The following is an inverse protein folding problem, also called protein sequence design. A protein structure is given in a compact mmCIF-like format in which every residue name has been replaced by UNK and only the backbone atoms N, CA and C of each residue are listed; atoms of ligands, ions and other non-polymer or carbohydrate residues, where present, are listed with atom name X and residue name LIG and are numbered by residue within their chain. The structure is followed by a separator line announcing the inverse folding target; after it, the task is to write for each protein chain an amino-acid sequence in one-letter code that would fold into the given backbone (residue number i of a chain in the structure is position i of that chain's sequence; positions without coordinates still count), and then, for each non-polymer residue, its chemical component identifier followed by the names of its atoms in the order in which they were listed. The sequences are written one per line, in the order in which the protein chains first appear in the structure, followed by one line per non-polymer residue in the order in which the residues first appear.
data_IF_431489839975
#
_entry.id   IF_431489839975
#
_cell.length_a   1.000
_cell.length_b   1.000
_cell.length_c   1.000
_cell.angle_alpha   90.00
_cell.angle_beta   90.00
_cell.angle_gamma   90.00
#
_symmetry.space_group_name_H-M   'P 1'
#
loop_
_entity.id
_entity.type
_entity.pdbx_description
1 polymer ?
#
# COMPACT_ATOMS: atom_id res chain seq x y z
N UNK A 1 -15.82 -26.97 11.37
CA UNK A 1 -17.01 -25.81 10.41
C UNK A 1 -17.12 -24.76 10.62
N UNK A 2 -16.99 -24.61 12.25
CA UNK A 2 -17.41 -23.24 12.63
C UNK A 2 -16.13 -21.92 12.79
N UNK A 3 -15.07 -23.17 12.67
CA UNK A 3 -13.68 -22.05 12.50
C UNK A 3 -13.59 -22.03 11.31
N UNK A 4 -13.99 -22.60 9.92
CA UNK A 4 -14.01 -22.25 8.59
C UNK A 4 -15.23 -21.06 8.19
N UNK A 5 -15.93 -21.03 8.74
CA UNK A 5 -17.00 -19.96 8.60
C UNK A 5 -16.48 -18.56 9.12
N UNK A 6 -15.83 -18.87 10.40
CA UNK A 6 -15.50 -17.37 10.99
C UNK A 6 -13.90 -16.91 10.51
N UNK A 7 -13.02 -17.46 9.96
CA UNK A 7 -12.08 -17.13 9.14
C UNK A 7 -12.52 -16.76 7.85
N UNK A 8 -13.47 -17.30 7.45
CA UNK A 8 -13.79 -16.85 5.81
C UNK A 8 -14.51 -15.48 5.86
N UNK A 9 -15.58 -15.17 7.02
CA UNK A 9 -16.05 -13.92 7.17
C UNK A 9 -14.72 -13.05 7.52
N UNK A 10 -13.82 -13.30 8.48
CA UNK A 10 -13.01 -12.45 8.60
C UNK A 10 -12.29 -12.25 7.19
N UNK A 11 -12.05 -12.59 6.23
CA UNK A 11 -10.94 -12.69 4.86
C UNK A 11 -12.31 -11.35 4.36
N UNK A 12 -13.75 -11.37 3.97
CA UNK A 12 -14.19 -11.24 3.46
C UNK A 12 -14.25 -9.60 3.88
N UNK A 13 -14.59 -9.44 5.14
CA UNK A 13 -14.16 -8.49 5.85
C UNK A 13 -13.23 -7.34 5.45
N UNK A 14 -11.74 -8.02 5.24
CA UNK A 14 -10.44 -7.75 4.78
C UNK A 14 -10.21 -7.29 3.15
N UNK A 15 -11.16 -7.92 2.54
CA UNK A 15 -11.22 -7.90 0.98
C UNK A 15 -12.15 -6.57 0.63
N UNK A 16 -12.94 -5.96 1.81
CA UNK A 16 -13.87 -4.56 1.22
C UNK A 16 -13.10 -3.38 0.41
N UNK A 17 -11.67 -2.91 1.14
CA UNK A 17 -11.58 -2.27 0.53
C UNK A 17 -10.58 -2.81 -1.52
N UNK A 18 -10.58 -3.44 -1.32
CA UNK A 18 -10.11 -4.28 -2.94
C UNK A 18 -11.04 -4.61 -3.81
N UNK A 19 -12.93 -4.63 -3.18
CA UNK A 19 -13.91 -5.11 -3.96
C UNK A 19 -14.18 -3.23 -4.39
N UNK A 20 -13.98 -2.20 -4.00
CA UNK A 20 -14.45 -0.96 -4.20
C UNK A 20 -13.10 -0.32 -5.32
N UNK A 21 -13.81 0.39 -6.22
CA UNK A 21 -13.28 1.40 -7.24
C UNK A 21 -11.79 2.42 -6.03
N UNK A 22 -10.66 2.03 -6.88
CA UNK A 22 -9.56 2.92 -5.87
C UNK A 22 -10.08 4.42 -5.42
N UNK A 23 -10.86 5.50 -6.61
CA UNK A 23 -10.51 6.25 -6.76
C UNK A 23 -12.01 6.93 -5.47
N UNK A 24 -12.63 5.83 -5.50
CA UNK A 24 -13.79 5.96 -4.45
C UNK A 24 -13.47 5.88 -3.08
N UNK A 25 -12.85 5.20 -2.58
CA UNK A 25 -11.88 4.59 -1.69
C UNK A 25 -10.96 5.73 -1.28
N UNK A 26 -10.09 6.54 -1.91
CA UNK A 26 -9.63 7.78 -1.91
C UNK A 26 -10.24 8.68 -1.51
N UNK A 27 -11.14 9.20 -2.74
CA UNK A 27 -11.88 10.18 -1.82
C UNK A 27 -12.88 10.25 -0.44
N UNK A 28 -13.14 8.58 -0.48
CA UNK A 28 -14.13 8.53 1.37
C UNK A 28 -12.78 9.07 1.99
N UNK A 29 -11.31 8.75 1.60
CA UNK A 29 -10.66 8.95 3.05
C UNK A 29 -10.31 10.43 2.85
N UNK A 30 -10.51 10.93 1.81
CA UNK A 30 -10.27 11.99 1.76
C UNK A 30 -11.44 13.34 2.48
N UNK A 31 -12.31 13.39 2.36
CA UNK A 31 -13.62 13.34 2.38
C UNK A 31 -13.92 13.09 3.90
N UNK A 32 -14.02 12.27 4.59
CA UNK A 32 -15.20 11.02 5.70
C UNK A 32 -13.69 10.71 6.54
N UNK A 33 -12.28 10.63 6.36
CA UNK A 33 -11.17 10.61 7.29
C UNK A 33 -10.47 12.10 7.85
N UNK A 34 -9.86 12.70 6.48
CA UNK A 34 -8.95 13.31 6.96
C UNK A 34 -9.55 14.60 6.47
N UNK A 35 -11.00 14.84 6.79
CA UNK A 35 -11.54 16.54 6.93
C UNK A 35 -11.06 17.08 7.92
N UNK A 36 -10.97 18.36 7.59
CA UNK A 36 -10.78 19.02 9.22
C UNK A 36 -12.08 19.72 10.14
N UNK A 37 -13.20 19.44 9.68
CA UNK A 37 -14.45 19.78 9.74
C UNK A 37 -15.06 19.28 10.80
N UNK A 38 -15.15 17.94 9.62
CA UNK A 38 -16.53 16.62 10.01
C UNK A 38 -15.65 15.11 9.82
N UNK A 39 -14.18 14.95 9.70
CA UNK A 39 -13.77 14.02 9.50
C UNK A 39 -13.49 13.37 10.68
N UNK A 40 -13.80 11.89 10.32
CA UNK A 40 -13.86 10.36 11.91
C UNK A 40 -12.58 10.64 12.33
N UNK A 41 -11.46 10.70 11.67
CA UNK A 41 -10.20 10.99 12.55
C UNK A 41 -10.16 11.77 13.80
N UNK A 42 -10.68 13.31 12.84
CA UNK A 42 -10.45 14.73 13.77
C UNK A 42 -11.63 14.86 14.95
N UNK A 43 -13.06 14.21 14.60
CA UNK A 43 -13.82 13.77 16.12
C UNK A 43 -13.34 13.06 16.72
N UNK A 44 -12.41 11.77 16.59
CA UNK A 44 -12.02 11.21 17.91
C UNK A 44 -11.10 11.55 18.77
N UNK A 45 -10.23 12.40 17.70
CA UNK A 45 -8.90 13.55 18.18
C UNK A 45 -9.64 14.60 19.21
N UNK A 46 -10.81 15.18 19.08
CA UNK A 46 -11.50 15.95 19.74
C UNK A 46 -12.32 15.08 20.48
N UNK A 47 -12.93 14.26 20.87
CA UNK A 47 -13.45 13.03 22.26
C UNK A 47 -12.20 12.68 22.58
N UNK A 48 -10.54 12.71 22.73
CA UNK A 48 -9.62 12.28 23.28
C UNK A 48 -9.22 13.62 23.80
N UNK A 49 -9.81 15.22 23.77
CA UNK A 49 -8.99 16.42 24.54
C UNK A 49 -8.05 16.59 23.16
N UNK A 50 -7.58 15.89 22.27
CA UNK A 50 -6.86 16.95 21.22
C UNK A 50 -6.68 17.68 20.16
N UNK A 51 -5.90 18.24 19.95
CA UNK A 51 -6.06 19.23 18.77
C UNK A 51 -6.59 18.74 17.69
N UNK A 52 -7.82 19.09 16.57
CA UNK A 52 -7.66 18.85 15.19
C UNK A 52 -6.52 18.82 14.41
N UNK A 53 -6.27 17.90 13.65
CA UNK A 53 -5.37 18.05 12.59
C UNK A 53 -5.76 18.04 11.31
N UNK A 54 -4.50 19.26 10.62
CA UNK A 54 -4.78 19.20 9.54
C UNK A 54 -3.85 18.38 8.46
N UNK A 55 -4.49 17.38 8.26
CA UNK A 55 -4.16 15.94 7.43
C UNK A 55 -3.52 16.47 6.14
N UNK A 56 -3.50 17.10 5.24
CA UNK A 56 -3.82 17.42 4.16
C UNK A 56 -2.37 18.71 3.87
N UNK A 57 -2.32 19.64 4.80
CA UNK A 57 -1.78 20.91 4.56
C UNK A 57 -0.51 21.08 4.67
N UNK A 58 0.99 20.09 5.33
CA UNK A 58 1.83 20.20 5.34
C UNK A 58 2.07 19.32 4.43
N UNK A 59 3.47 18.72 4.04
CA UNK A 59 4.21 17.62 3.05
C UNK A 59 4.10 16.47 3.91
N UNK A 60 4.65 17.03 5.13
CA UNK A 60 4.93 15.55 5.75
C UNK A 60 3.53 14.56 6.32
N UNK A 61 2.54 15.45 6.64
CA UNK A 61 1.07 15.07 7.04
C UNK A 61 0.76 14.77 5.83
N UNK A 62 0.65 15.10 4.27
CA UNK A 62 0.13 14.52 3.45
C UNK A 62 0.97 13.64 3.06
N UNK A 63 1.87 13.22 3.40
CA UNK A 63 2.92 11.90 3.22
C UNK A 63 2.97 10.74 3.62
N UNK A 64 2.31 11.45 5.45
CA UNK A 64 1.64 9.91 5.75
C UNK A 64 0.15 9.73 5.92
N UNK A 65 -0.21 10.63 5.27
CA UNK A 65 -2.11 10.31 4.93
C UNK A 65 -2.06 9.47 3.51
N UNK A 66 -1.32 9.92 2.54
CA UNK A 66 -1.27 8.82 1.05
C UNK A 66 -0.48 7.64 1.66
N UNK A 67 0.50 7.32 2.73
CA UNK A 67 0.91 6.09 3.28
C UNK A 67 -0.04 5.42 3.72
N UNK A 68 -0.86 5.83 4.59
CA UNK A 68 -2.01 5.27 5.29
C UNK A 68 -2.99 4.53 4.47
N UNK A 69 -3.45 5.60 3.35
CA UNK A 69 -4.22 5.10 1.91
C UNK A 69 -3.87 4.18 1.65
N UNK A 70 -2.39 4.09 1.48
CA UNK A 70 -2.00 3.54 0.12
C UNK A 70 -1.65 2.30 0.69
N UNK A 71 -1.50 2.12 2.03
CA UNK A 71 -1.58 0.44 2.83
C UNK A 71 -2.41 -0.50 2.92
N UNK A 72 -3.47 1.02 3.28
CA UNK A 72 -5.28 0.19 3.28
C UNK A 72 -5.60 -0.59 1.87
N UNK A 73 -5.10 0.21 1.02
CA UNK A 73 -5.50 -0.53 -0.50
C UNK A 73 -4.35 -1.51 -0.83
N UNK A 74 -3.62 -1.51 -0.71
CA UNK A 74 -2.69 -2.78 -0.48
C UNK A 74 -2.67 -4.04 0.12
N UNK A 75 -2.97 -3.89 1.54
CA UNK A 75 -3.43 -4.97 2.60
C UNK A 75 -4.66 -5.88 1.95
N UNK A 76 -5.47 -6.52 1.42
CA UNK A 76 -6.10 -7.18 0.79
C UNK A 76 -5.63 -7.92 -0.22
N UNK A 77 -4.80 -7.36 -0.66
CA UNK A 77 -3.72 -8.21 -1.75
C UNK A 77 -2.66 -8.79 -0.97
N UNK A 78 -2.05 -8.53 -0.14
CA UNK A 78 -1.00 -8.98 0.42
C UNK A 78 -1.50 -9.81 1.52
N UNK A 79 -2.84 -9.70 2.08
CA UNK A 79 -3.49 -10.81 3.43
C UNK A 79 -3.25 -12.14 1.98
N UNK A 80 -4.08 -11.81 0.73
CA UNK A 80 -4.53 -12.89 0.24
C UNK A 80 -3.37 -14.07 -0.45
N UNK A 81 -2.34 -13.29 -0.78
CA UNK A 81 -1.15 -14.03 -1.53
C UNK A 81 -0.26 -14.88 -0.01
N UNK A 82 -0.22 -14.07 1.20
CA UNK A 82 0.33 -14.70 2.48
C UNK A 82 -0.98 -15.65 2.76
N UNK A 83 -2.33 -15.49 2.89
CA UNK A 83 -2.73 -16.68 2.89
C UNK A 83 -2.52 -17.94 2.46
N UNK A 84 -2.42 -17.54 1.03
CA UNK A 84 -2.09 -18.46 0.18
C UNK A 84 -1.03 -19.43 0.33
N UNK A 85 0.34 -18.56 0.34
CA UNK A 85 1.03 -19.16 0.94
C UNK A 85 1.23 -19.72 2.32
N UNK A 86 0.73 -19.27 3.26
CA UNK A 86 0.52 -20.39 4.38
C UNK A 86 0.00 -22.01 4.05
N UNK A 87 -1.36 -21.72 3.08
CA UNK A 87 -1.79 -22.94 2.88
C UNK A 87 -1.10 -23.96 2.08
N UNK A 88 -0.18 -24.15 1.16
CA UNK A 88 0.22 -24.52 0.48
C UNK A 88 1.81 -24.96 1.53
N UNK A 89 2.10 -25.03 2.60
CA UNK A 89 3.04 -25.44 3.58
C UNK A 89 2.31 -26.76 3.52
N UNK A 90 3.06 -28.21 3.58
CA UNK A 90 2.91 -29.43 4.05
C UNK A 90 2.65 -29.18 5.54
N UNK A 91 1.47 -29.90 6.09
CA UNK A 91 1.10 -30.38 7.64
C UNK A 91 2.17 -30.82 8.27
N UNK A 92 3.33 -32.07 7.53
CA UNK A 92 3.82 -32.65 7.62
C UNK A 92 5.08 -32.09 8.69
N UNK A 93 5.43 -30.99 8.28
CA UNK A 93 6.88 -30.36 8.50
C UNK A 93 6.62 -29.78 9.95
N UNK A 94 5.07 -29.26 9.97
CA UNK A 94 5.08 -28.34 11.55
C UNK A 94 4.78 -30.22 12.25
N UNK A 95 4.16 -30.79 12.01
CA UNK A 95 4.37 -32.14 12.30
C UNK A 95 5.43 -32.87 13.30
N UNK A 96 6.26 -33.15 12.16
CA UNK A 96 7.59 -33.31 12.52
C UNK A 96 8.48 -32.24 13.79
N UNK A 97 8.23 -31.17 13.07
CA UNK A 97 8.85 -30.16 14.22
C UNK A 97 8.43 -29.84 15.50
N UNK A 98 7.18 -30.26 15.54
CA UNK A 98 6.15 -30.66 17.20
C UNK A 98 6.98 -32.03 17.61
N UNK A 99 7.45 -32.84 17.03
CA UNK A 99 8.47 -33.92 18.08
C UNK A 99 9.39 -33.47 18.05
N UNK A 100 10.24 -32.94 17.44
CA UNK A 100 11.27 -32.25 17.62
C UNK A 100 11.98 -31.74 18.96
N UNK A 101 10.30 -31.28 19.07
CA UNK A 101 9.87 -30.38 20.06
C UNK A 101 10.08 -28.77 20.30
N UNK A 102 10.30 -28.18 18.79
CA UNK A 102 10.26 -26.89 18.14
C UNK A 102 9.15 -26.15 18.59
N UNK A 103 9.12 -25.30 19.63
CA UNK A 103 7.90 -23.91 19.71
C UNK A 103 7.31 -23.18 19.05
N UNK A 104 6.68 -22.22 19.30
CA UNK A 104 5.89 -21.94 17.78
C UNK A 104 6.81 -20.94 17.03
N UNK A 105 7.89 -20.04 17.80
CA UNK A 105 8.93 -19.07 17.20
C UNK A 105 9.83 -19.88 16.97
N UNK A 106 10.52 -20.86 16.68
CA UNK A 106 10.96 -21.58 16.30
C UNK A 106 10.78 -22.42 14.80
N UNK A 107 9.64 -22.82 14.79
CA UNK A 107 8.17 -23.30 13.54
C UNK A 107 8.31 -21.72 12.66
N UNK A 108 7.75 -20.55 13.01
CA UNK A 108 7.76 -19.71 12.54
C UNK A 108 8.97 -19.00 11.56
N UNK A 109 10.17 -19.81 12.20
CA UNK A 109 11.00 -18.77 12.05
C UNK A 109 12.02 -19.78 10.61
N UNK A 110 11.54 -20.90 11.12
CA UNK A 110 12.68 -21.72 10.39
C UNK A 110 11.99 -22.88 9.45
N UNK A 111 10.69 -22.80 9.64
CA UNK A 111 9.80 -23.74 8.34
C UNK A 111 8.77 -22.24 7.60
N UNK A 112 7.94 -21.52 8.32
CA UNK A 112 6.97 -20.81 8.20
C UNK A 112 7.53 -19.69 7.14
N UNK A 113 8.13 -18.87 7.36
CA UNK A 113 9.19 -17.82 7.24
C UNK A 113 9.60 -17.99 5.45
N UNK A 114 10.85 -19.68 6.01
CA UNK A 114 11.97 -19.88 4.73
C UNK A 114 10.40 -20.82 3.68
N UNK A 115 9.36 -21.20 3.74
CA UNK A 115 8.37 -21.86 2.46
C UNK A 115 7.25 -20.82 1.75
N UNK A 116 7.41 -20.14 2.91
CA UNK A 116 6.50 -18.56 2.05
C UNK A 116 7.34 -17.67 1.27
N UNK A 117 8.79 -17.93 1.59
CA UNK A 117 9.67 -16.72 0.62
C UNK A 117 9.54 -16.73 -0.82
N UNK A 118 9.79 -18.07 -1.59
CA UNK A 118 9.42 -17.93 -2.91
C UNK A 118 7.98 -17.49 -3.87
N UNK A 119 7.10 -17.50 -2.87
CA UNK A 119 5.33 -17.12 -3.04
C UNK A 119 5.49 -15.51 -2.82
N UNK A 120 6.04 -15.12 -1.55
CA UNK A 120 5.86 -14.07 -1.23
C UNK A 120 6.65 -12.60 -1.63
N UNK A 121 7.82 -13.41 -2.71
CA UNK A 121 9.01 -12.11 -3.13
C UNK A 121 8.48 -11.39 -4.26
N UNK A 122 8.17 -12.68 -5.10
CA UNK A 122 7.38 -11.60 -6.75
C UNK A 122 5.98 -10.94 -6.24
N UNK A 123 5.58 -11.15 -5.14
CA UNK A 123 4.48 -9.81 -4.79
C UNK A 123 4.88 -8.55 -3.84
N UNK A 124 6.36 -9.05 -3.35
CA UNK A 124 6.53 -8.02 -2.69
C UNK A 124 7.13 -6.79 -4.13
N UNK A 125 7.85 -7.89 -4.85
CA UNK A 125 8.62 -6.91 -6.37
C UNK A 125 7.32 -6.18 -7.31
N UNK A 126 5.94 -6.89 -7.19
CA UNK A 126 5.12 -6.43 -7.91
C UNK A 126 4.39 -4.88 -7.58
N UNK A 127 4.26 -5.02 -5.60
CA UNK A 127 3.65 -4.20 -4.71
C UNK A 127 4.83 -2.94 -4.52
N UNK A 128 5.92 -3.13 -4.85
CA UNK A 128 7.12 -2.06 -4.84
C UNK A 128 6.93 -1.41 -6.00
N UNK A 129 6.59 -1.88 -7.24
CA UNK A 129 6.79 -1.38 -8.54
C UNK A 129 5.11 -0.67 -8.61
N UNK A 130 4.35 -1.25 -8.49
CA UNK A 130 3.10 -0.55 -8.09
C UNK A 130 2.73 0.56 -7.21
N UNK A 131 3.67 0.67 -6.04
CA UNK A 131 3.63 1.64 -5.17
C UNK A 131 4.33 2.95 -5.89
N UNK A 132 5.84 2.43 -6.49
CA UNK A 132 6.31 3.62 -7.07
C UNK A 132 5.49 4.38 -8.49
N UNK A 133 4.56 3.22 -8.97
CA UNK A 133 3.82 4.41 -9.73
C UNK A 133 2.80 4.92 -9.59
N UNK A 134 2.36 5.05 -8.11
CA UNK A 134 1.49 5.53 -7.77
C UNK A 134 0.73 6.49 -7.83
N UNK A 135 -0.21 7.13 -8.79
CA UNK A 135 -0.36 8.13 -8.94
C UNK A 135 -1.80 9.13 -8.55
N UNK A 136 -2.69 8.05 -8.23
CA UNK A 136 -4.02 8.73 -7.74
C UNK A 136 -3.73 8.77 -6.51
N UNK A 137 -3.12 7.64 -5.75
CA UNK A 137 -3.61 8.48 -4.05
C UNK A 137 -3.20 9.48 -3.91
N UNK A 138 -1.88 10.08 -4.33
CA UNK A 138 -1.46 11.19 -4.25
C UNK A 138 -1.84 11.93 -5.16
N UNK A 139 -2.67 12.47 -6.18
CA UNK A 139 -3.05 13.36 -6.64
C UNK A 139 -4.37 13.08 -5.97
N UNK A 140 -5.07 12.57 -5.80
CA UNK A 140 -6.84 12.44 -5.39
C UNK A 140 -6.85 13.48 -4.10
N UNK A 141 -5.62 12.80 -2.84
CA UNK A 141 -5.90 13.61 -1.72
C UNK A 141 -5.25 14.94 -1.82
N UNK A 142 -4.00 15.57 -2.15
CA UNK A 142 -3.14 16.60 -2.26
C UNK A 142 -3.96 17.40 -3.15
N UNK A 143 -4.99 17.36 -4.33
CA UNK A 143 -5.53 18.29 -4.79
C UNK A 143 -6.54 18.68 -4.47
N UNK A 144 -7.08 19.91 -4.20
CA UNK A 144 -8.13 20.75 -3.79
C UNK A 144 -8.57 20.92 -5.09
N UNK A 145 -10.12 20.87 -5.61
CA UNK A 145 -10.56 21.05 -6.79
C UNK A 145 -10.79 22.80 -6.61
N UNK A 146 -9.89 23.02 -8.07
CA UNK A 146 -9.35 24.61 -8.37
C UNK A 146 -8.81 25.29 -7.47
N UNK A 147 -7.85 24.57 -6.59
CA UNK A 147 -6.56 25.19 -6.12
C UNK A 147 -5.56 24.48 -6.42
N UNK A 148 -4.08 25.37 -6.20
CA UNK A 148 -2.86 24.77 -6.43
C UNK A 148 -2.89 23.91 -5.50
N UNK A 149 -2.36 22.69 -4.72
CA UNK A 149 -2.10 22.11 -3.80
C UNK A 149 -1.61 23.10 -2.38
N UNK A 150 -2.73 22.88 -1.41
CA UNK A 150 -2.27 23.28 -0.17
C UNK A 150 -1.14 22.86 0.34
N UNK A 151 -0.27 21.60 -0.07
CA UNK A 151 0.71 21.12 0.61
C UNK A 151 1.69 20.98 -0.48
N UNK A 152 3.20 21.57 -0.89
CA UNK A 152 3.94 21.14 -1.57
C UNK A 152 4.31 19.86 -2.18
N UNK A 153 3.23 18.94 -1.23
CA UNK A 153 4.08 17.26 -2.15
C UNK A 153 3.60 17.35 -2.82
N UNK A 154 4.44 16.72 -3.73
CA UNK A 154 4.57 16.30 -5.11
C UNK A 154 5.36 14.77 -5.05
N UNK A 155 4.94 13.69 -5.69
CA UNK A 155 5.50 12.67 -6.58
C UNK A 155 6.30 13.32 -8.11
N UNK A 156 7.04 12.15 -7.90
CA UNK A 156 7.88 12.76 -9.40
C UNK A 156 7.04 12.48 -10.83
N UNK A 157 5.51 11.49 -10.30
CA UNK A 157 4.67 11.19 -11.58
C UNK A 157 3.66 12.30 -11.44
N UNK A 158 3.22 13.08 -10.02
CA UNK A 158 2.37 14.36 -10.31
C UNK A 158 2.55 15.47 -10.90
N UNK A 159 4.07 15.51 -10.55
CA UNK A 159 4.84 16.34 -11.31
C UNK A 159 5.23 16.55 -12.71
N UNK A 160 5.18 15.50 -13.08
CA UNK A 160 5.40 15.29 -14.83
C UNK A 160 3.88 15.10 -15.35
N UNK A 161 3.11 14.98 -14.73
CA UNK A 161 1.35 15.18 -14.82
C UNK A 161 1.09 16.55 -14.78
N UNK A 162 1.47 17.56 -14.04
CA UNK A 162 1.42 18.80 -14.09
C UNK A 162 2.08 19.50 -14.85
N UNK A 163 3.46 19.03 -15.12
CA UNK A 163 3.97 19.57 -16.40
C UNK A 163 3.40 19.47 -17.88
N UNK A 164 3.01 17.81 -18.20
CA UNK A 164 2.16 17.66 -19.21
C UNK A 164 0.82 18.46 -19.39
N UNK A 165 0.01 18.74 -18.42
CA UNK A 165 -1.30 18.59 -18.33
C UNK A 165 -2.23 20.07 -18.22
N UNK A 166 -0.82 21.13 -17.25
CA UNK A 166 -1.42 22.41 -16.83
C UNK A 166 -0.96 23.43 -17.33
N UNK A 167 0.64 22.97 -17.02
CA UNK A 167 1.78 23.82 -17.83
C UNK A 167 2.05 23.93 -19.90
N UNK A 168 1.31 22.66 -19.60
CA UNK A 168 1.34 21.98 -21.65
C UNK A 168 3.06 21.99 -22.06
N UNK A 169 3.68 21.87 -20.75
CA UNK A 169 5.57 21.48 -21.67
C UNK A 169 5.64 19.89 -21.91
N UNK A 170 5.21 19.70 -22.52
CA UNK A 170 5.16 17.97 -22.60
C UNK A 170 6.42 17.40 -22.93
N UNK A 171 7.61 18.94 -23.48
CA UNK A 171 9.20 17.87 -23.73
C UNK A 171 9.45 17.49 -22.54
N UNK A 172 9.31 18.67 -21.55
CA UNK A 172 10.01 18.15 -19.89
C UNK A 172 9.26 17.72 -19.42
N UNK A 173 7.78 17.12 -19.17
CA UNK A 173 7.55 16.10 -18.94
C UNK A 173 7.63 14.57 -19.70
N UNK A 174 7.57 14.49 -21.07
CA UNK A 174 8.39 14.05 -21.67
C UNK A 174 9.93 12.96 -21.07
N UNK A 175 10.56 14.46 -20.72
CA UNK A 175 12.17 13.97 -20.35
C UNK A 175 12.16 12.76 -18.97
N UNK A 176 11.34 14.29 -17.76
CA UNK A 176 11.08 13.21 -16.65
C UNK A 176 10.72 11.79 -16.79
N UNK A 177 9.68 11.39 -17.66
CA UNK A 177 8.85 9.97 -17.68
C UNK A 177 10.12 9.05 -18.40
N UNK A 178 10.84 9.80 -19.21
CA UNK A 178 12.35 8.44 -19.79
C UNK A 178 12.71 8.12 -18.42
N UNK A 179 13.20 8.94 -17.66
CA UNK A 179 14.05 9.01 -16.59
C UNK A 179 13.51 8.09 -15.51
N UNK A 180 12.05 8.35 -15.26
CA UNK A 180 11.58 7.09 -14.26
C UNK A 180 11.07 5.93 -15.16
N UNK A 181 10.87 5.61 -16.13
CA UNK A 181 11.67 4.47 -17.28
C UNK A 181 12.46 3.83 -16.94
N UNK A 182 13.62 4.30 -16.89
CA UNK A 182 15.31 4.01 -16.48
C UNK A 182 15.54 3.64 -15.41
N UNK A 183 15.29 4.18 -14.21
CA UNK A 183 15.47 4.30 -13.12
C UNK A 183 14.19 2.50 -13.17
N UNK A 184 13.27 2.49 -13.46
CA UNK A 184 12.20 1.17 -12.98
C UNK A 184 12.60 0.03 -13.89
N UNK A 185 13.98 0.08 -15.05
CA UNK A 185 14.23 -0.64 -15.77
C UNK A 185 15.37 -1.12 -14.84
N UNK A 186 16.30 -0.11 -14.46
CA UNK A 186 17.74 -0.51 -13.55
C UNK A 186 17.31 -1.53 -12.50
N UNK A 187 16.10 -0.45 -11.83
CA UNK A 187 15.44 -1.31 -10.42
C UNK A 187 14.96 -3.02 -11.00
N UNK A 188 14.71 -3.30 -12.20
CA UNK A 188 13.94 -4.61 -12.74
C UNK A 188 15.26 -5.42 -12.38
N UNK A 189 15.89 -4.69 -13.45
CA UNK A 189 16.79 -5.67 -13.90
C UNK A 189 17.99 -6.01 -12.49
N UNK A 190 18.18 -5.03 -11.79
CA UNK A 190 18.69 -5.48 -9.96
C UNK A 190 18.09 -6.77 -9.78
N UNK A 191 16.92 -6.80 -9.72
CA UNK A 191 15.98 -7.68 -8.76
C UNK A 191 16.06 -8.93 -9.83
N UNK A 192 15.63 -9.08 -10.59
CA UNK A 192 15.89 -10.48 -11.50
C UNK A 192 17.27 -10.81 -11.36
N UNK A 193 18.68 -10.73 -11.35
CA UNK A 193 19.73 -10.79 -11.21
C UNK A 193 19.87 -11.57 -9.30
N UNK A 194 19.32 -11.25 -8.98
CA UNK A 194 19.30 -11.81 -6.99
C UNK A 194 18.58 -12.90 -7.22
N UNK A 195 17.46 -13.17 -7.84
CA UNK A 195 16.79 -14.19 -7.65
C UNK A 195 17.10 -15.66 -8.56
N UNK A 196 18.02 -14.86 -9.82
CA UNK A 196 18.79 -16.41 -10.29
C UNK A 196 20.18 -16.61 -9.54
N UNK A 197 20.84 -15.82 -8.98
CA UNK A 197 22.14 -16.13 -7.57
C UNK A 197 21.39 -16.46 -6.61
#
# INVERSE_FOLDING_TARGET
QRQMCIRDSYKTVLMFPWAMPGYVGILLWKTGMFNTQFGLLNQWMDKLGLTAVKWLSSDVSAFLSCTVVNLWLALPFMIMIMDGALQSIDRSYYESAILDGAGAFARAKYITIPAMRPIIAPAVIITVFTTFKQFDVVYLLTQQAGAKTGSGFHTILTYAYENAFITNNYGYSSAISMIIFALLLLFSAKFQLKEDA
#
